data_IF_866797758750
#
_entry.id   IF_866797758750
#
_cell.length_a   1.000
_cell.length_b   1.000
_cell.length_c   1.000
_cell.angle_alpha   90.00
_cell.angle_beta   90.00
_cell.angle_gamma   90.00
#
_symmetry.space_group_name_H-M   'P 1'
#
loop_
_entity.id
_entity.type
_entity.pdbx_description
1 polymer ?
#
# COMPACT_ATOMS: atom_id res chain seq x y z
N UNK A 1 -47.86 2.96 -62.05
CA UNK A 1 -46.48 3.87 -61.63
C UNK A 1 -45.96 4.20 -60.21
N UNK A 2 -44.84 3.98 -59.72
CA UNK A 2 -44.61 4.92 -58.44
C UNK A 2 -44.93 4.15 -57.08
N UNK A 3 -44.06 2.96 -56.43
CA UNK A 3 -43.88 2.88 -55.15
C UNK A 3 -43.10 3.48 -54.71
N UNK A 4 -43.42 3.90 -53.01
CA UNK A 4 -42.49 4.36 -52.28
C UNK A 4 -42.83 3.57 -50.71
N UNK A 5 -42.43 2.95 -50.52
CA UNK A 5 -42.55 1.90 -49.33
C UNK A 5 -41.35 2.84 -48.66
N UNK A 6 -41.86 3.72 -47.52
CA UNK A 6 -41.12 4.94 -46.37
C UNK A 6 -40.64 3.63 -45.54
N UNK A 7 -39.35 3.12 -45.27
CA UNK A 7 -38.60 2.29 -44.17
C UNK A 7 -38.39 3.71 -42.89
N UNK A 8 -39.30 3.44 -41.97
CA UNK A 8 -38.52 4.67 -40.75
C UNK A 8 -37.87 3.48 -39.92
N UNK A 9 -36.68 3.33 -39.84
CA UNK A 9 -35.36 3.01 -38.95
C UNK A 9 -36.01 2.92 -37.16
N UNK A 10 -36.25 2.07 -36.71
CA UNK A 10 -35.92 1.83 -35.32
C UNK A 10 -34.60 2.63 -34.93
N UNK A 11 -34.33 4.06 -33.99
CA UNK A 11 -33.52 4.12 -33.87
C UNK A 11 -33.55 4.15 -31.82
N UNK A 12 -32.59 2.74 -31.70
CA UNK A 12 -32.13 2.62 -30.70
C UNK A 12 -31.36 3.27 -29.93
N UNK A 13 -31.68 4.25 -29.14
CA UNK A 13 -31.10 5.12 -27.80
C UNK A 13 -30.40 4.70 -27.16
N UNK A 14 -29.39 3.65 -26.94
CA UNK A 14 -28.52 3.07 -26.06
C UNK A 14 -27.69 4.02 -25.55
N UNK A 15 -28.01 5.12 -24.56
CA UNK A 15 -27.50 6.05 -24.18
C UNK A 15 -26.56 4.95 -22.53
N UNK A 16 -25.55 4.15 -22.86
CA UNK A 16 -24.44 3.65 -21.99
C UNK A 16 -23.89 4.86 -21.38
N UNK A 17 -24.04 4.84 -19.79
CA UNK A 17 -23.79 5.57 -19.16
C UNK A 17 -22.30 4.61 -18.81
N UNK A 18 -21.20 4.83 -19.51
CA UNK A 18 -19.78 3.93 -19.26
C UNK A 18 -19.45 5.25 -17.95
N UNK A 19 -19.81 5.08 -16.81
CA UNK A 19 -19.49 5.34 -15.45
C UNK A 19 -18.39 5.22 -15.03
N UNK A 20 -17.25 5.12 -15.90
CA UNK A 20 -16.21 5.08 -15.12
C UNK A 20 -15.86 5.62 -13.86
N UNK A 21 -15.96 4.12 -13.09
CA UNK A 21 -15.33 3.88 -11.49
C UNK A 21 -14.30 4.40 -11.33
N UNK A 22 -13.59 5.65 -12.00
CA UNK A 22 -12.41 5.68 -11.09
C UNK A 22 -12.37 5.94 -9.81
N UNK A 23 -12.13 5.26 -9.40
CA UNK A 23 -12.02 4.24 -8.27
C UNK A 23 -11.26 5.97 -7.05
N UNK A 24 -12.45 6.34 -6.24
CA UNK A 24 -11.69 7.80 -5.81
C UNK A 24 -10.38 6.86 -4.55
N UNK A 25 -9.62 8.02 -4.55
CA UNK A 25 -8.52 7.64 -3.34
C UNK A 25 -8.63 7.21 -2.16
N UNK A 26 -8.96 5.82 -1.74
CA UNK A 26 -9.58 5.34 -0.38
C UNK A 26 -8.15 5.87 0.80
N UNK A 27 -8.94 6.72 1.73
CA UNK A 27 -8.34 7.39 2.75
C UNK A 27 -8.26 5.84 3.54
N UNK A 28 -7.52 5.68 4.41
CA UNK A 28 -6.89 5.04 5.57
C UNK A 28 -7.94 5.08 7.22
N UNK A 29 -8.85 3.91 7.15
CA UNK A 29 -10.05 4.56 8.18
C UNK A 29 -9.25 4.85 9.61
N UNK A 30 -8.18 4.37 9.58
CA UNK A 30 -7.39 4.31 10.92
C UNK A 30 -7.89 4.21 12.99
N UNK A 31 -8.62 3.36 12.30
CA UNK A 31 -9.59 3.06 14.13
C UNK A 31 -9.10 2.06 14.79
N UNK A 32 -8.14 1.61 14.53
CA UNK A 32 -7.30 0.92 15.56
C UNK A 32 -6.69 1.51 16.50
N UNK A 33 -5.74 0.84 17.57
CA UNK A 33 -4.87 1.47 18.72
C UNK A 33 -3.60 1.93 18.00
N UNK A 34 -3.16 3.47 18.03
CA UNK A 34 -1.75 3.84 17.14
C UNK A 34 -0.75 3.09 17.87
N UNK A 35 -0.58 2.15 17.24
CA UNK A 35 0.56 0.61 17.72
C UNK A 35 1.77 0.86 16.28
N UNK A 36 1.74 1.94 15.51
CA UNK A 36 2.61 2.40 14.06
C UNK A 36 3.04 3.78 13.75
N UNK A 37 4.45 3.85 14.35
CA UNK A 37 4.79 5.48 13.94
C UNK A 37 5.97 5.00 12.85
N UNK A 38 5.29 5.66 11.67
CA UNK A 38 6.46 6.57 10.47
C UNK A 38 7.28 7.98 10.47
N UNK A 39 8.34 7.70 10.93
CA UNK A 39 9.55 8.61 10.86
C UNK A 39 9.62 8.64 10.04
N UNK A 40 9.18 9.96 9.00
CA UNK A 40 9.24 10.12 7.87
C UNK A 40 11.20 11.36 8.12
N UNK A 41 11.56 11.08 7.14
CA UNK A 41 12.66 12.19 6.63
C UNK A 41 12.79 12.16 5.33
N UNK A 42 12.33 13.71 4.67
CA UNK A 42 12.67 13.95 2.87
C UNK A 42 13.46 15.20 3.23
N UNK A 43 14.46 14.89 2.28
CA UNK A 43 15.53 16.10 1.78
C UNK A 43 14.95 16.53 1.11
N UNK A 44 14.96 18.59 1.82
CA UNK A 44 14.69 19.60 0.67
C UNK A 44 15.20 19.93 -0.17
N UNK A 45 15.90 18.79 -0.92
CA UNK A 45 16.86 19.00 -1.68
C UNK A 45 16.39 18.78 -3.18
N UNK A 46 14.75 19.60 -3.53
CA UNK A 46 14.45 20.33 -4.84
C UNK A 46 14.61 21.74 -4.63
N UNK A 47 14.87 22.07 -5.89
CA UNK A 47 14.90 23.55 -6.52
C UNK A 47 13.20 24.00 -6.47
N UNK A 48 12.80 25.43 -6.76
CA UNK A 48 11.68 25.87 -6.41
C UNK A 48 10.46 25.18 -7.17
N UNK A 49 10.83 24.49 -8.07
CA UNK A 49 10.10 23.76 -8.85
C UNK A 49 9.66 22.21 -8.57
N UNK A 50 10.59 22.11 -7.40
CA UNK A 50 10.36 20.35 -6.88
C UNK A 50 9.22 20.08 -6.34
N UNK A 51 8.15 19.56 -6.25
CA UNK A 51 7.36 19.00 -5.43
C UNK A 51 6.87 17.64 -4.47
N UNK A 52 8.11 17.19 -3.12
CA UNK A 52 8.00 16.05 -2.76
C UNK A 52 6.75 15.22 -2.05
N UNK A 53 5.80 14.44 -2.33
CA UNK A 53 4.51 14.19 -1.40
C UNK A 53 5.01 12.76 -1.02
N UNK A 54 4.74 11.93 0.18
CA UNK A 54 4.67 11.10 0.57
C UNK A 54 3.50 10.45 1.55
N UNK A 55 2.98 9.05 1.30
CA UNK A 55 1.86 8.39 2.05
C UNK A 55 2.33 7.24 2.31
N UNK A 56 1.51 6.45 3.29
CA UNK A 56 1.75 4.67 3.38
C UNK A 56 0.62 4.38 3.41
N UNK A 57 0.40 3.48 1.75
CA UNK A 57 -0.44 2.58 1.92
C UNK A 57 -0.35 1.69 2.75
N UNK A 58 -1.39 1.26 2.75
CA UNK A 58 -1.94 -0.40 3.77
C UNK A 58 -3.23 -1.37 3.27
N UNK A 59 -2.46 -2.14 2.76
CA UNK A 59 -3.23 -3.68 2.47
C UNK A 59 -2.69 -4.64 3.75
N UNK A 60 -4.44 -5.35 3.42
CA UNK A 60 -4.73 -6.56 4.32
C UNK A 60 -4.38 -7.88 3.15
N UNK A 61 -3.29 -8.87 3.66
CA UNK A 61 -2.66 -9.90 3.45
C UNK A 61 -3.82 -10.79 3.32
N UNK A 62 -4.37 -11.63 2.91
CA UNK A 62 -4.97 -12.81 3.18
C UNK A 62 -4.19 -14.14 3.31
N UNK A 63 -4.82 -14.84 4.10
CA UNK A 63 -3.33 -16.45 4.17
C UNK A 63 -3.46 -17.01 2.54
N UNK A 64 -4.34 -16.70 1.70
CA UNK A 64 -4.20 -17.16 0.28
C UNK A 64 -2.83 -16.35 -0.62
N UNK A 65 -2.30 -15.02 0.22
CA UNK A 65 -1.60 -13.85 -0.47
C UNK A 65 -1.98 -12.87 -1.38
N UNK A 66 -3.86 -13.36 -1.29
CA UNK A 66 -4.43 -11.82 -1.91
C UNK A 66 -4.02 -10.68 -0.85
N UNK A 67 -4.13 -9.82 -1.92
CA UNK A 67 -4.09 -8.72 -1.37
C UNK A 67 -5.41 -7.19 -1.26
N UNK A 68 -5.70 -6.70 -0.32
CA UNK A 68 -6.40 -5.76 -0.54
C UNK A 68 -6.30 -4.64 -0.07
N UNK A 69 -6.37 -3.85 -0.85
CA UNK A 69 -6.17 -2.26 -0.26
C UNK A 69 -7.16 -1.64 0.80
N UNK A 70 -6.58 -1.27 1.79
CA UNK A 70 -7.67 -0.90 2.86
C UNK A 70 -7.14 0.96 2.70
N UNK A 71 -6.06 1.49 1.94
CA UNK A 71 -6.15 2.85 1.86
C UNK A 71 -4.55 3.11 2.02
N UNK A 72 -4.65 4.94 1.82
CA UNK A 72 -3.41 5.30 1.99
C UNK A 72 -3.71 6.23 3.38
N UNK A 73 -2.51 6.42 4.29
CA UNK A 73 -2.07 7.66 4.95
C UNK A 73 -0.86 8.65 4.76
N UNK A 74 -1.30 10.28 4.41
CA UNK A 74 -0.64 10.77 3.90
C UNK A 74 0.51 10.77 4.91
N UNK A 75 1.45 11.30 4.78
CA UNK A 75 2.73 11.13 5.88
C UNK A 75 3.51 12.43 5.46
N UNK A 76 3.54 13.16 6.38
CA UNK A 76 4.42 14.39 7.00
C UNK A 76 5.94 14.12 7.46
N UNK A 77 6.75 15.38 7.15
CA UNK A 77 8.38 15.09 8.10
C UNK A 77 7.90 14.62 8.84
N UNK A 78 8.92 13.89 10.09
CA UNK A 78 8.82 13.67 11.38
C UNK A 78 7.81 12.61 11.16
N UNK A 79 7.27 12.71 12.50
CA UNK A 79 6.51 11.36 13.27
C UNK A 79 4.96 11.38 12.89
N UNK A 80 4.29 9.97 12.18
CA UNK A 80 3.09 9.87 12.15
C UNK A 80 2.51 8.86 12.68
N UNK A 81 1.90 8.56 13.19
CA UNK A 81 0.92 7.59 14.31
C UNK A 81 -0.12 7.17 13.30
N UNK A 82 -0.15 5.75 13.16
CA UNK A 82 -1.83 5.17 12.85
C UNK A 82 -1.76 4.29 13.35
N UNK A 83 -2.77 3.00 13.25
CA UNK A 83 -3.44 2.25 13.74
C UNK A 83 -3.49 0.62 12.84
N UNK A 84 -2.32 -0.38 13.04
CA UNK A 84 -3.10 -1.92 12.11
C UNK A 84 -4.22 -2.50 13.41
N UNK A 85 -4.38 -3.63 12.77
CA UNK A 85 -5.56 -4.56 12.87
C UNK A 85 -4.25 -5.55 13.93
N UNK A 86 -4.33 -5.60 15.00
CA UNK A 86 -3.47 -6.77 15.87
C UNK A 86 -4.04 -8.00 15.00
N UNK A 87 -3.27 -9.00 14.96
CA UNK A 87 -3.03 -10.67 14.43
C UNK A 87 -3.49 -10.74 12.89
N UNK A 88 -3.54 -9.20 11.71
CA UNK A 88 -4.08 -9.47 10.67
C UNK A 88 -2.45 -9.42 10.17
N UNK A 89 -2.39 -9.96 9.39
CA UNK A 89 -1.54 -9.69 8.16
C UNK A 89 -1.46 -8.48 7.38
N UNK A 90 -0.34 -7.57 7.53
CA UNK A 90 -0.96 -6.46 6.37
C UNK A 90 0.81 -6.16 5.69
N UNK A 91 0.64 -5.51 4.42
CA UNK A 91 1.48 -4.66 3.69
C UNK A 91 1.26 -3.39 3.79
N UNK A 92 2.42 -2.56 4.27
CA UNK A 92 3.05 -1.87 4.38
C UNK A 92 3.56 -1.21 3.70
N UNK A 93 3.17 -0.13 2.96
CA UNK A 93 4.19 0.58 1.53
C UNK A 93 4.52 1.69 1.68
N UNK A 94 5.58 2.67 2.03
CA UNK A 94 5.99 4.08 1.93
C UNK A 94 6.13 4.67 1.04
N UNK A 95 5.38 5.23 -0.19
CA UNK A 95 5.82 5.61 -1.32
C UNK A 95 6.14 7.17 -1.11
N UNK A 96 7.13 7.34 -1.82
CA UNK A 96 7.30 8.70 -2.28
C UNK A 96 7.41 9.19 -4.00
N UNK A 97 6.18 10.31 -4.21
CA UNK A 97 6.47 11.01 -5.45
C UNK A 97 7.26 12.26 -5.33
N UNK A 98 8.29 11.94 -6.27
CA UNK A 98 8.75 13.34 -6.77
C UNK A 98 8.20 13.60 -8.12
N UNK A 99 7.66 15.40 -8.29
CA UNK A 99 7.47 16.16 -9.39
C UNK A 99 8.36 17.37 -9.57
N UNK A 100 8.61 17.31 -10.80
CA UNK A 100 9.42 18.37 -11.30
C UNK A 100 8.69 18.81 -13.18
N UNK A 101 8.68 20.58 -12.66
CA UNK A 101 7.69 20.45 -13.83
C UNK A 101 6.39 19.34 -14.55
N UNK A 102 6.94 19.40 -15.71
CA UNK A 102 5.64 18.19 -16.24
C UNK A 102 6.52 16.68 -15.76
N UNK A 103 7.37 16.20 -15.21
CA UNK A 103 8.31 15.18 -15.32
C UNK A 103 7.19 13.93 -13.73
N UNK A 104 7.41 13.11 -13.40
CA UNK A 104 7.33 12.68 -11.90
C UNK A 104 7.59 11.33 -11.92
N UNK A 105 8.71 11.43 -10.84
CA UNK A 105 9.07 9.83 -10.19
C UNK A 105 8.48 9.82 -8.90
N UNK A 106 8.02 8.07 -9.11
CA UNK A 106 7.46 7.56 -7.84
C UNK A 106 8.65 6.14 -7.25
N UNK A 107 9.09 6.41 -5.91
CA UNK A 107 9.80 5.29 -5.42
C UNK A 107 8.82 4.62 -4.19
N UNK A 108 9.02 3.07 -4.04
CA UNK A 108 8.32 2.69 -2.74
C UNK A 108 8.85 1.32 -2.26
N UNK A 109 9.02 1.61 -0.85
CA UNK A 109 9.47 0.49 -0.35
C UNK A 109 8.28 -0.11 0.79
N UNK A 110 8.24 -0.95 1.22
CA UNK A 110 7.40 -2.09 2.03
C UNK A 110 7.71 -2.91 2.48
N UNK A 111 7.19 -3.42 3.35
CA UNK A 111 7.12 -4.66 4.09
C UNK A 111 6.25 -5.48 4.42
N UNK A 112 5.83 -6.86 4.85
CA UNK A 112 5.08 -7.88 5.17
C UNK A 112 5.17 -7.03 6.81
N UNK A 113 3.87 -7.24 7.82
CA UNK A 113 4.01 -7.28 9.12
C UNK A 113 2.56 -7.54 9.88
N UNK A 114 2.95 -8.72 11.18
CA UNK A 114 1.70 -8.91 11.46
C UNK A 114 1.68 -8.33 13.18
N UNK A 115 1.08 -7.37 13.22
CA UNK A 115 1.19 -6.97 14.61
C UNK A 115 0.41 -7.04 15.25
N UNK A 116 1.45 -7.42 16.72
CA UNK A 116 1.05 -8.11 17.80
C UNK A 116 0.39 -7.02 18.88
N UNK A 117 -0.71 -7.54 19.35
CA UNK A 117 -1.53 -6.43 20.58
C UNK A 117 -0.84 -6.21 21.59
N UNK A 118 -0.80 -5.07 22.22
CA UNK A 118 -0.21 -4.11 23.01
C UNK A 118 1.26 -3.91 22.80
N UNK A 119 2.00 -4.33 21.81
CA UNK A 119 3.20 -4.31 21.26
C UNK A 119 3.23 -3.01 20.25
N UNK A 120 4.12 -1.96 20.24
CA UNK A 120 4.30 -0.66 19.88
C UNK A 120 5.27 -0.89 18.11
N UNK A 121 5.43 -0.39 17.32
CA UNK A 121 5.95 -0.80 15.77
C UNK A 121 6.70 0.84 15.47
N UNK A 122 7.87 0.75 14.75
CA UNK A 122 8.25 2.24 14.50
C UNK A 122 8.66 1.64 12.71
N UNK A 123 8.34 2.53 11.68
CA UNK A 123 9.19 2.37 10.52
C UNK A 123 9.79 3.97 10.62
N UNK A 124 11.23 3.66 10.35
CA UNK A 124 12.01 4.98 9.87
C UNK A 124 12.09 4.76 8.28
N UNK A 125 11.72 6.06 7.55
CA UNK A 125 11.79 5.98 6.06
C UNK A 125 12.31 7.77 5.86
N UNK A 126 13.76 7.57 5.46
CA UNK A 126 14.54 8.86 4.63
C UNK A 126 14.92 8.68 3.55
N UNK A 127 14.15 9.37 2.68
CA UNK A 127 14.86 9.80 1.90
C UNK A 127 15.35 11.24 1.41
N UNK A 128 16.67 11.16 1.28
CA UNK A 128 17.74 12.11 1.36
C UNK A 128 18.58 12.08 -0.05
N UNK A 129 18.96 12.83 -0.59
CA UNK A 129 19.59 12.87 -1.85
C UNK A 129 19.35 11.89 -2.93
N UNK A 130 18.07 11.51 -3.54
CA UNK A 130 17.76 10.90 -4.00
C UNK A 130 17.66 9.05 -3.44
N UNK A 131 18.47 8.75 -2.44
CA UNK A 131 18.44 7.20 -1.58
C UNK A 131 17.47 7.25 -0.58
N UNK A 132 16.72 5.99 -1.15
CA UNK A 132 15.57 5.64 0.03
C UNK A 132 15.95 4.33 1.26
N UNK A 133 16.33 4.72 2.32
CA UNK A 133 16.28 4.28 3.46
C UNK A 133 14.79 3.69 4.15
N UNK A 134 14.87 2.59 4.47
CA UNK A 134 13.49 2.14 4.98
C UNK A 134 14.07 0.85 6.09
N UNK A 135 13.75 0.83 7.41
CA UNK A 135 13.81 0.05 8.33
C UNK A 135 12.59 -0.03 9.09
N UNK A 136 12.05 -1.46 9.75
CA UNK A 136 11.17 -1.54 10.96
C UNK A 136 11.79 -2.33 12.01
N UNK A 137 11.17 -1.32 13.36
CA UNK A 137 11.45 -1.81 15.06
C UNK A 137 10.10 -2.43 15.74
N UNK A 138 10.27 -2.97 16.40
CA UNK A 138 9.75 -3.23 17.34
C UNK A 138 9.93 -2.23 18.38
N UNK A 139 9.25 -1.64 19.07
CA UNK A 139 9.45 -0.88 19.90
C UNK A 139 9.42 -1.49 21.13
N UNK A 140 10.32 -1.83 22.09
CA UNK A 140 10.90 -2.24 23.38
C UNK A 140 10.81 -1.32 24.45
N UNK A 141 10.72 -1.86 25.71
CA UNK A 141 11.09 -1.40 26.98
C UNK A 141 12.46 -0.75 26.86
N UNK A 142 13.36 -1.39 26.30
CA UNK A 142 14.93 -0.95 26.18
C UNK A 142 15.27 -0.47 25.47
N UNK A 143 14.58 -0.04 24.34
CA UNK A 143 14.62 0.72 22.80
C UNK A 143 14.13 0.47 21.65
N UNK A 144 14.86 -0.19 20.65
CA UNK A 144 14.23 -0.40 19.78
C UNK A 144 14.93 -1.99 19.05
N UNK A 145 14.14 -3.00 18.60
CA UNK A 145 14.85 -4.31 17.88
C UNK A 145 14.29 -4.40 16.63
N UNK A 146 15.62 -3.81 15.72
CA UNK A 146 14.93 -4.02 14.27
C UNK A 146 15.01 -5.61 13.96
N UNK A 147 13.63 -5.29 13.38
CA UNK A 147 12.94 -6.52 12.33
C UNK A 147 13.08 -6.92 11.29
N UNK A 148 13.32 -7.81 10.32
CA UNK A 148 13.45 -7.69 9.04
C UNK A 148 12.36 -7.19 8.08
N UNK A 149 12.83 -6.70 7.02
CA UNK A 149 12.29 -6.62 5.91
C UNK A 149 11.69 -7.42 5.19
N UNK A 150 9.94 -7.70 5.14
CA UNK A 150 9.88 -8.76 4.42
C UNK A 150 9.16 -8.77 3.05
N UNK A 151 9.54 -8.67 2.01
CA UNK A 151 8.72 -7.83 1.15
C UNK A 151 7.28 -8.91 0.24
N UNK A 152 6.69 -8.20 -0.36
CA UNK A 152 5.35 -8.97 -0.57
C UNK A 152 5.57 -10.47 -0.73
N UNK A 153 5.88 -10.69 -2.12
CA UNK A 153 6.61 -11.81 -2.66
C UNK A 153 7.00 -13.06 -1.29
N UNK A 154 7.34 -12.61 -0.72
CA UNK A 154 8.04 -13.51 0.44
C UNK A 154 6.33 -14.73 1.11
N UNK A 155 5.01 -13.76 1.05
CA UNK A 155 3.84 -14.39 1.19
C UNK A 155 3.67 -15.53 0.62
N UNK A 156 4.21 -15.92 -0.59
CA UNK A 156 3.61 -16.93 -1.85
C UNK A 156 5.09 -18.16 -1.53
N UNK A 157 6.01 -17.85 -0.85
CA UNK A 157 7.16 -19.30 -0.19
C UNK A 157 6.84 -19.44 0.73
N UNK A 158 6.14 -18.77 1.58
CA UNK A 158 5.57 -19.20 3.20
C UNK A 158 4.16 -20.39 2.77
N UNK A 159 3.56 -19.94 1.31
CA UNK A 159 2.33 -20.65 1.63
C UNK A 159 2.83 -22.41 0.33
N UNK A 160 3.67 -21.77 0.06
CA UNK A 160 4.49 -23.32 -1.13
C UNK A 160 5.02 -24.22 -0.31
N UNK A 161 6.14 -23.31 0.48
CA UNK A 161 6.84 -24.55 1.95
C UNK A 161 5.38 -25.40 2.73
N UNK A 162 4.82 -24.67 2.98
CA UNK A 162 3.20 -25.36 4.24
C UNK A 162 2.92 -26.12 3.20
N UNK A 163 2.06 -25.75 1.73
CA UNK A 163 1.99 -27.04 0.72
C UNK A 163 2.32 -28.03 1.01
N UNK A 164 4.02 -28.09 0.61
CA UNK A 164 5.14 -29.07 0.61
C UNK A 164 4.94 -30.11 2.19
N UNK A 165 5.09 -29.24 3.19
CA UNK A 165 4.89 -29.93 4.28
C UNK A 165 3.86 -30.63 4.42
N UNK A 166 2.54 -30.41 3.90
CA UNK A 166 1.43 -30.90 4.49
C UNK A 166 1.06 -32.03 3.49
N UNK A 167 1.85 -32.56 2.23
CA UNK A 167 2.21 -32.97 1.00
C UNK A 167 2.45 -33.93 1.78
N UNK A 168 4.06 -34.24 2.06
CA UNK A 168 4.70 -35.23 2.53
C UNK A 168 4.01 -36.29 3.80
N UNK A 169 2.88 -35.39 4.83
CA UNK A 169 2.24 -35.90 5.86
C UNK A 169 1.49 -36.66 5.42
N UNK A 170 0.45 -36.85 4.74
CA UNK A 170 -0.44 -37.30 4.16
C UNK A 170 0.08 -38.79 3.03
N UNK A 171 0.90 -38.70 3.33
CA UNK A 171 2.05 -40.55 2.44
C UNK A 171 2.46 -40.83 3.75
N UNK A 172 2.57 -41.04 4.85
CA UNK A 172 3.24 -41.72 5.64
C UNK A 172 2.06 -42.23 6.84
#
# INVERSE_FOLDING_TARGET
MKNFVSWHRLIFLSVGLLAGCAATPQYYPNTHEKNLTVNLKLSENGGFMTTVNAYAGVNDIAGDCSSRYLGFVDLKDGANKFGLAPGKRAYLAVQISTSIGYSSSQLQRGTLITPVAGKQYEITANYVDGMFDFRLFEVTKSGKKELPIVPISACKLAKDDRRQTFAIQQFS
#
